data_IF_509813007037
#
_entry.id   IF_509813007037
#
_cell.length_a   1.000
_cell.length_b   1.000
_cell.length_c   1.000
_cell.angle_alpha   90.00
_cell.angle_beta   90.00
_cell.angle_gamma   90.00
#
_symmetry.space_group_name_H-M   'P 1'
#
loop_
_entity.id
_entity.type
_entity.pdbx_description
1 polymer ?
#
# COMPACT_ATOMS: atom_id res chain seq x y z
N UNK A 1 -22.37 8.23 -5.33
CA UNK A 1 -21.03 8.26 -5.48
C UNK A 1 -20.49 8.56 -7.01
N UNK A 2 -20.72 7.41 -7.74
CA UNK A 2 -20.51 7.73 -8.88
C UNK A 2 -21.04 8.66 -10.12
N UNK A 3 -22.28 9.04 -9.91
CA UNK A 3 -22.07 10.28 -10.49
C UNK A 3 -21.29 11.63 -10.26
N UNK A 4 -21.72 12.09 -8.88
CA UNK A 4 -20.35 13.09 -8.60
C UNK A 4 -19.07 12.62 -9.15
N UNK A 5 -18.63 11.78 -8.66
CA UNK A 5 -17.16 10.84 -9.63
C UNK A 5 -17.33 11.12 -11.31
N UNK A 6 -18.85 10.69 -12.01
CA UNK A 6 -18.47 10.71 -13.59
C UNK A 6 -18.41 12.17 -13.74
N UNK A 7 -19.28 13.34 -13.26
CA UNK A 7 -19.09 14.61 -13.38
C UNK A 7 -17.27 15.33 -13.05
N UNK A 8 -16.80 14.36 -12.15
CA UNK A 8 -15.68 15.06 -11.54
C UNK A 8 -14.43 14.47 -13.06
N UNK A 9 -14.42 13.62 -13.37
CA UNK A 9 -13.40 12.98 -14.64
C UNK A 9 -14.09 13.67 -15.84
N UNK A 10 -15.41 14.12 -15.99
CA UNK A 10 -15.85 14.66 -17.15
C UNK A 10 -15.59 16.21 -16.99
N UNK A 11 -15.75 16.56 -16.10
CA UNK A 11 -14.92 18.25 -15.79
C UNK A 11 -13.35 18.43 -15.74
N UNK A 12 -12.50 16.91 -15.28
CA UNK A 12 -11.53 17.03 -15.22
C UNK A 12 -10.48 17.17 -16.78
N UNK A 13 -11.39 16.38 -17.63
CA UNK A 13 -10.80 15.90 -19.16
C UNK A 13 -10.95 17.05 -19.86
N UNK A 14 -12.00 17.77 -19.70
CA UNK A 14 -12.49 19.35 -20.27
C UNK A 14 -11.82 20.81 -19.87
N UNK A 15 -11.45 20.77 -18.45
CA UNK A 15 -11.55 22.19 -17.77
C UNK A 15 -10.15 22.50 -18.12
N UNK A 16 -9.60 23.81 -18.34
CA UNK A 16 -8.56 24.18 -18.39
C UNK A 16 -7.89 25.08 -17.36
N UNK A 17 -8.98 24.75 -16.25
CA UNK A 17 -8.24 25.55 -14.75
C UNK A 17 -8.81 24.10 -13.84
N UNK A 18 -8.41 24.69 -12.61
CA UNK A 18 -8.84 24.22 -11.46
C UNK A 18 -10.31 23.28 -11.58
N UNK A 19 -10.84 22.31 -11.56
CA UNK A 19 -12.61 21.92 -11.01
C UNK A 19 -12.31 21.02 -9.48
N UNK A 20 -13.21 21.60 -8.85
CA UNK A 20 -13.94 21.44 -7.87
C UNK A 20 -14.58 19.69 -7.62
N UNK A 21 -14.06 19.47 -6.23
CA UNK A 21 -14.21 18.52 -5.98
C UNK A 21 -14.99 18.37 -4.80
N UNK A 22 -16.12 19.22 -4.64
CA UNK A 22 -17.15 19.60 -3.35
C UNK A 22 -18.14 18.92 -3.57
N UNK A 23 -18.43 18.62 -4.56
CA UNK A 23 -19.82 17.16 -5.00
C UNK A 23 -19.51 16.02 -4.71
N UNK A 24 -17.81 15.19 -5.34
CA UNK A 24 -17.38 14.09 -4.88
C UNK A 24 -17.02 13.81 -3.41
N UNK A 25 -16.42 15.39 -2.32
CA UNK A 25 -16.70 15.11 -0.78
C UNK A 25 -17.90 14.99 -0.31
N UNK A 26 -19.02 15.98 -0.76
CA UNK A 26 -19.91 15.78 0.27
C UNK A 26 -20.88 14.49 -0.26
N UNK A 27 -20.47 13.59 -1.31
CA UNK A 27 -21.39 12.14 -1.89
C UNK A 27 -20.49 11.48 -0.86
N UNK A 28 -19.34 11.55 -0.69
CA UNK A 28 -18.52 10.51 0.30
C UNK A 28 -19.10 10.96 1.95
N UNK A 29 -18.92 12.07 2.02
CA UNK A 29 -19.00 12.35 3.43
C UNK A 29 -20.65 12.42 4.15
N UNK A 30 -21.93 12.26 3.03
CA UNK A 30 -22.98 11.88 3.34
C UNK A 30 -23.43 10.57 3.75
N UNK A 31 -22.46 9.19 3.30
CA UNK A 31 -21.94 8.10 3.01
C UNK A 31 -21.51 7.93 3.86
N UNK A 32 -20.56 8.17 4.96
CA UNK A 32 -19.90 8.05 6.13
C UNK A 32 -21.12 8.83 7.50
N UNK A 33 -20.91 8.05 8.45
CA UNK A 33 -21.40 8.61 9.37
C UNK A 33 -20.85 9.81 10.48
N UNK A 34 -21.09 10.89 9.89
CA UNK A 34 -20.14 12.32 10.59
C UNK A 34 -20.19 13.61 10.16
N UNK A 35 -19.88 13.48 8.66
CA UNK A 35 -20.32 14.55 8.20
C UNK A 35 -19.57 15.72 7.82
N UNK A 36 -18.41 15.78 8.61
CA UNK A 36 -17.59 16.77 8.31
C UNK A 36 -16.55 16.85 6.91
N UNK A 37 -16.70 17.28 6.19
CA UNK A 37 -15.97 17.48 5.17
C UNK A 37 -14.55 18.50 5.02
N UNK A 38 -14.26 18.73 6.26
CA UNK A 38 -12.53 19.70 5.97
C UNK A 38 -11.13 18.79 7.07
N UNK A 39 -11.94 17.74 7.60
CA UNK A 39 -10.90 16.65 8.05
C UNK A 39 -9.75 16.12 7.14
N UNK A 40 -8.89 16.04 7.85
CA UNK A 40 -7.16 15.30 7.12
C UNK A 40 -7.80 13.79 7.18
N UNK A 41 -7.66 13.37 6.35
CA UNK A 41 -7.86 11.55 6.35
C UNK A 41 -6.73 10.79 5.83
N UNK A 42 -6.78 9.51 6.03
CA UNK A 42 -5.68 8.60 5.52
C UNK A 42 -5.91 8.40 4.46
N UNK A 43 -5.29 8.15 3.42
CA UNK A 43 -5.75 8.53 1.92
C UNK A 43 -6.12 6.95 1.66
N UNK A 44 -5.66 5.87 2.76
CA UNK A 44 -5.43 4.37 2.43
C UNK A 44 -7.41 4.36 2.81
N UNK A 45 -7.79 5.19 3.66
CA UNK A 45 -8.93 4.72 4.39
C UNK A 45 -9.83 5.06 3.58
N UNK A 46 -9.26 6.58 3.01
CA UNK A 46 -10.35 6.98 1.98
C UNK A 46 -10.40 6.13 0.73
N UNK A 47 -9.39 5.47 0.33
CA UNK A 47 -9.62 4.62 -1.33
C UNK A 47 -10.36 3.39 -0.75
N UNK A 48 -10.40 2.72 0.23
CA UNK A 48 -10.99 1.56 0.81
C UNK A 48 -12.84 2.23 0.28
N UNK A 49 -12.74 3.33 1.24
CA UNK A 49 -14.09 3.51 1.45
C UNK A 49 -15.04 4.27 -0.25
N UNK A 50 -14.03 5.18 -0.88
CA UNK A 50 -14.49 4.85 -2.08
C UNK A 50 -14.63 3.53 -3.02
N UNK A 51 -13.50 2.98 -2.89
CA UNK A 51 -14.35 1.56 -3.85
C UNK A 51 -15.38 0.97 -3.06
N UNK A 52 -15.21 0.36 -1.65
CA UNK A 52 -16.33 0.13 -1.41
C UNK A 52 -18.07 0.84 -1.81
N UNK A 53 -18.13 1.86 -1.82
CA UNK A 53 -18.94 2.76 -2.35
C UNK A 53 -19.52 2.60 -3.66
N UNK A 54 -18.05 2.45 -4.50
CA UNK A 54 -18.30 2.35 -6.17
C UNK A 54 -18.68 0.93 -6.45
N UNK A 55 -18.14 -0.29 -5.84
CA UNK A 55 -18.43 -1.62 -5.77
C UNK A 55 -19.35 -1.57 -5.16
N UNK A 56 -20.38 -0.88 -4.32
CA UNK A 56 -22.03 -0.92 -3.92
C UNK A 56 -22.86 -0.51 -5.01
N UNK A 57 -22.22 0.54 -5.81
CA UNK A 57 -23.60 1.13 -6.58
C UNK A 57 -23.58 0.41 -8.08
N UNK A 58 -22.08 -0.21 -8.30
CA UNK A 58 -22.02 -1.31 -9.42
C UNK A 58 -22.93 -2.80 -9.18
N UNK A 59 -22.98 -3.16 -7.96
CA UNK A 59 -23.18 -4.43 -7.80
C UNK A 59 -24.45 -5.01 -8.28
N UNK A 60 -25.32 -4.07 -8.98
CA UNK A 60 -26.47 -4.52 -9.85
C UNK A 60 -26.70 -4.35 -11.17
N UNK A 61 -25.14 -4.03 -11.72
CA UNK A 61 -25.12 -3.69 -12.97
C UNK A 61 -24.20 -4.55 -13.84
N UNK A 62 -24.08 -4.57 -15.37
CA UNK A 62 -23.06 -5.30 -15.85
C UNK A 62 -21.91 -4.99 -15.63
N UNK A 63 -21.30 -4.08 -15.34
CA UNK A 63 -19.68 -3.40 -14.46
C UNK A 63 -19.75 -4.47 -13.10
N UNK A 64 -20.68 -4.67 -12.82
CA UNK A 64 -20.41 -5.06 -11.50
C UNK A 64 -19.46 -5.63 -10.98
N UNK A 65 -18.54 -6.29 -11.54
CA UNK A 65 -16.84 -7.35 -11.41
C UNK A 65 -15.86 -5.68 -11.67
N UNK A 66 -15.82 -4.64 -12.38
CA UNK A 66 -14.76 -3.52 -12.90
C UNK A 66 -13.82 -3.30 -11.90
N UNK A 67 -14.09 -3.00 -10.44
CA UNK A 67 -12.99 -3.36 -9.36
C UNK A 67 -12.12 -3.93 -8.97
N UNK A 68 -13.05 -5.33 -8.60
CA UNK A 68 -12.13 -6.91 -8.43
C UNK A 68 -11.29 -6.88 -9.50
N UNK A 69 -11.82 -6.80 -11.22
CA UNK A 69 -11.04 -7.34 -12.25
C UNK A 69 -9.82 -6.18 -12.31
N UNK A 70 -9.88 -5.49 -11.74
CA UNK A 70 -8.87 -4.27 -11.97
C UNK A 70 -7.94 -4.14 -10.42
N UNK A 71 -8.26 -4.63 -9.87
CA UNK A 71 -7.21 -4.79 -8.28
C UNK A 71 -7.65 -5.65 -7.59
N UNK A 72 -7.95 -6.46 -8.25
CA UNK A 72 -7.83 -8.08 -6.86
C UNK A 72 -6.82 -9.05 -7.99
N UNK A 73 -5.63 -9.54 -6.35
CA UNK A 73 -4.79 -10.21 -6.63
C UNK A 73 -4.96 -11.50 -5.95
N UNK A 74 -4.73 -12.82 -5.97
CA UNK A 74 -4.87 -13.66 -5.17
C UNK A 74 -3.73 -14.42 -4.25
N UNK A 75 -4.06 -14.60 -3.21
CA UNK A 75 -2.67 -14.58 -2.16
C UNK A 75 -3.25 -15.67 -1.06
N UNK A 76 -2.05 -16.84 -0.78
CA UNK A 76 -2.19 -17.50 0.23
C UNK A 76 -1.32 -17.67 1.35
N UNK A 77 -1.70 -18.17 2.34
CA UNK A 77 -0.91 -18.32 3.34
C UNK A 77 -0.70 -19.57 3.86
N UNK A 78 0.48 -20.09 4.29
CA UNK A 78 0.41 -21.19 4.61
C UNK A 78 1.11 -21.51 6.17
N UNK A 79 0.80 -22.58 6.84
CA UNK A 79 1.14 -22.75 7.81
C UNK A 79 1.58 -24.36 8.20
N UNK A 80 3.54 -24.44 8.73
CA UNK A 80 4.06 -25.44 8.56
C UNK A 80 4.04 -25.95 10.27
N UNK A 81 3.37 -26.97 10.60
CA UNK A 81 3.78 -27.74 11.78
C UNK A 81 5.46 -28.18 12.06
N UNK A 82 5.58 -27.42 13.23
CA UNK A 82 6.83 -27.62 13.56
C UNK A 82 7.07 -29.03 14.72
N UNK A 83 5.89 -29.92 14.92
CA UNK A 83 6.27 -31.36 15.08
C UNK A 83 5.88 -32.37 14.01
N UNK A 84 4.91 -32.31 13.56
CA UNK A 84 4.72 -33.63 12.80
C UNK A 84 4.60 -33.09 11.36
N UNK A 85 4.89 -31.73 10.66
CA UNK A 85 5.52 -31.75 9.36
C UNK A 85 4.25 -31.05 8.70
N UNK A 86 3.07 -30.89 8.79
CA UNK A 86 1.63 -30.78 8.46
C UNK A 86 1.95 -29.61 8.19
N UNK A 87 1.37 -29.70 6.65
CA UNK A 87 1.60 -28.10 5.83
C UNK A 87 0.10 -27.81 5.85
N UNK A 88 -1.20 -26.78 6.18
CA UNK A 88 -2.23 -26.45 5.87
C UNK A 88 -1.81 -25.02 5.29
N UNK A 89 -3.44 -24.48 4.42
CA UNK A 89 -2.90 -22.95 3.73
C UNK A 89 -4.28 -22.47 3.74
N UNK A 90 -4.49 -21.04 3.49
CA UNK A 90 -5.44 -20.41 3.70
C UNK A 90 -5.57 -19.78 2.25
N UNK A 91 -6.64 -19.93 1.55
CA UNK A 91 -6.90 -19.21 0.28
C UNK A 91 -7.39 -18.14 0.73
N UNK A 92 -6.58 -16.54 -0.29
CA UNK A 92 -7.34 -15.12 -0.41
C UNK A 92 -7.09 -13.89 -0.94
N UNK A 93 -8.26 -13.00 -1.22
CA UNK A 93 -7.64 -12.25 -2.16
C UNK A 93 -7.24 -10.75 -1.46
N UNK A 94 -6.52 -9.92 -2.26
CA UNK A 94 -5.88 -8.76 -1.48
C UNK A 94 -6.08 -7.60 -2.97
N UNK A 95 -6.22 -6.60 -2.64
CA UNK A 95 -6.65 -5.12 -3.66
C UNK A 95 -4.72 -4.11 -3.57
N UNK A 96 -4.55 -4.07 -2.35
CA UNK A 96 -3.10 -3.42 -1.94
C UNK A 96 -2.27 -4.33 -1.21
N UNK A 97 -1.03 -4.10 -1.25
CA UNK A 97 0.01 -4.96 -0.22
C UNK A 97 0.69 -4.14 0.43
N UNK A 98 0.86 -4.11 1.99
CA UNK A 98 1.27 -3.45 2.69
C UNK A 98 2.79 -3.92 2.91
N UNK A 99 3.28 -2.60 2.28
CA UNK A 99 5.42 -2.82 2.29
C UNK A 99 5.83 -1.98 3.82
N UNK A 100 6.54 -2.82 4.70
CA UNK A 100 7.28 -1.97 5.47
C UNK A 100 8.34 -0.94 4.78
N UNK A 101 8.17 0.31 5.60
CA UNK A 101 9.24 1.19 5.12
C UNK A 101 10.30 0.90 6.44
N UNK A 102 11.43 0.39 5.95
CA UNK A 102 12.19 0.50 7.19
C UNK A 102 12.98 1.89 6.65
N UNK A 103 13.18 2.58 8.23
CA UNK A 103 14.50 3.71 7.69
C UNK A 103 15.68 2.75 7.82
N UNK A 104 16.64 3.02 6.66
CA UNK A 104 17.62 2.84 6.17
C UNK A 104 18.97 3.26 7.61
N UNK A 105 19.54 2.19 8.09
CA UNK A 105 20.31 2.54 9.73
C UNK A 105 21.31 3.36 8.39
N UNK A 106 20.87 5.14 8.50
CA UNK A 106 22.04 5.61 7.76
C UNK A 106 23.19 5.94 9.16
N UNK A 107 24.07 5.02 8.93
CA UNK A 107 25.47 5.32 9.29
C UNK A 107 26.44 6.11 8.26
N UNK A 108 25.77 6.83 7.91
CA UNK A 108 26.36 8.35 6.80
C UNK A 108 26.07 9.28 7.43
N UNK A 109 27.10 10.56 8.22
CA UNK A 109 26.75 11.70 9.17
C UNK A 109 25.94 12.53 7.70
N UNK A 110 24.68 12.95 8.12
CA UNK A 110 24.07 14.13 7.57
C UNK A 110 25.01 15.08 7.93
N UNK A 111 26.19 15.55 7.04
CA UNK A 111 26.70 17.00 7.05
C UNK A 111 25.65 18.12 6.58
N UNK A 112 24.93 18.35 7.04
CA UNK A 112 24.39 19.58 7.00
C UNK A 112 25.35 20.54 6.30
N UNK A 113 25.46 20.56 4.87
CA UNK A 113 26.14 21.77 4.02
C UNK A 113 25.15 23.34 3.91
N UNK A 114 25.41 23.42 4.59
CA UNK A 114 24.70 25.24 4.36
C UNK A 114 25.18 25.55 2.73
N UNK A 115 24.10 25.83 2.55
CA UNK A 115 23.64 26.89 1.47
C UNK A 115 24.70 27.68 0.85
N UNK A 116 25.70 26.75 0.36
CA UNK A 116 27.07 27.96 -1.04
C UNK A 116 26.36 28.59 -1.91
N UNK A 117 26.15 30.08 -1.84
CA UNK A 117 26.23 30.55 -2.98
C UNK A 117 27.18 30.73 -4.01
N UNK A 118 26.58 30.85 -5.26
CA UNK A 118 27.27 30.10 -6.53
C UNK A 118 28.54 31.32 -7.05
N UNK A 119 29.62 31.67 -6.58
CA UNK A 119 30.67 32.35 -7.21
C UNK A 119 32.04 31.63 -8.42
N UNK A 120 31.86 31.85 -9.60
CA UNK A 120 33.38 31.38 -10.07
C UNK A 120 34.23 30.40 -9.89
N UNK A 121 34.29 29.30 -11.49
CA UNK A 121 35.42 28.80 -12.00
C UNK A 121 36.17 28.21 -11.07
N UNK A 122 36.81 27.14 -10.71
CA UNK A 122 38.36 26.40 -11.40
C UNK A 122 37.84 24.69 -11.13
N UNK A 123 39.19 23.90 -11.63
CA UNK A 123 39.24 23.23 -12.51
C UNK A 123 38.92 22.08 -12.44
N UNK A 124 38.40 20.74 -13.54
CA UNK A 124 38.03 19.55 -13.36
C UNK A 124 38.87 18.99 -12.66
N UNK A 125 39.05 17.91 -11.72
CA UNK A 125 39.91 16.72 -11.47
C UNK A 125 38.89 15.75 -11.49
N UNK A 126 39.28 14.74 -12.17
CA UNK A 126 38.80 13.77 -11.87
C UNK A 126 39.28 12.46 -11.03
N UNK A 127 37.96 11.51 -10.58
CA UNK A 127 38.39 10.68 -9.33
C UNK A 127 36.87 10.55 -8.90
N UNK A 128 35.73 9.45 -8.73
CA UNK A 128 35.77 8.08 -8.82
C UNK A 128 34.49 7.76 -9.41
N UNK A 129 34.88 6.34 -9.83
CA UNK A 129 33.64 5.22 -10.38
C UNK A 129 32.27 5.75 -10.17
N UNK A 130 31.24 6.41 -10.68
CA UNK A 130 29.84 6.66 -10.16
C UNK A 130 29.30 4.62 -10.45
N UNK A 131 29.44 4.68 -9.15
CA UNK A 131 28.36 3.11 -9.05
C UNK A 131 26.93 3.97 -9.21
N UNK A 132 26.46 3.21 -10.20
CA UNK A 132 25.03 3.78 -10.23
C UNK A 132 23.85 3.60 -9.44
N UNK A 133 23.16 4.76 -9.11
CA UNK A 133 22.29 5.32 -8.29
C UNK A 133 20.94 4.13 -7.96
N UNK A 134 21.17 3.10 -7.85
CA UNK A 134 20.07 2.05 -7.83
C UNK A 134 19.51 1.88 -6.39
N UNK A 135 19.07 3.00 -5.61
CA UNK A 135 18.65 3.03 -4.26
C UNK A 135 16.88 2.43 -4.45
N UNK A 136 16.33 3.17 -5.34
CA UNK A 136 14.71 2.94 -4.71
C UNK A 136 14.57 1.92 -5.59
N UNK A 137 14.73 0.69 -6.44
CA UNK A 137 14.07 -0.23 -6.64
C UNK A 137 15.06 -1.64 -5.34
N UNK A 138 16.18 -1.14 -4.63
CA UNK A 138 16.78 -2.22 -3.97
C UNK A 138 15.70 -2.34 -2.57
N UNK A 139 14.60 -0.64 -2.25
CA UNK A 139 13.86 -0.79 -0.85
C UNK A 139 12.43 -1.17 -1.08
N UNK A 140 12.30 -1.33 -2.46
CA UNK A 140 10.66 -2.02 -2.43
C UNK A 140 11.18 -3.39 -2.50
N UNK A 141 12.18 -3.84 -3.39
CA UNK A 141 12.51 -5.61 -3.28
C UNK A 141 12.38 -5.99 -1.66
N UNK A 142 13.51 -5.14 -1.22
CA UNK A 142 13.69 -5.93 0.26
C UNK A 142 12.63 -5.78 1.05
N UNK A 143 11.73 -4.69 0.83
CA UNK A 143 9.92 -4.78 1.71
C UNK A 143 9.15 -5.81 0.92
N UNK A 144 9.26 -6.11 -0.05
CA UNK A 144 8.88 -7.39 -0.83
C UNK A 144 8.97 -8.87 0.01
N UNK A 145 10.52 -8.73 -0.12
CA UNK A 145 11.22 -10.10 0.69
C UNK A 145 10.97 -10.09 2.01
N UNK A 146 10.73 -8.98 2.97
CA UNK A 146 10.04 -8.61 3.73
C UNK A 146 8.65 -9.65 4.27
N UNK A 147 8.05 -8.89 3.75
CA UNK A 147 6.42 -9.20 3.10
C UNK A 147 6.47 -10.84 3.41
N UNK A 148 7.21 -11.19 2.92
CA UNK A 148 7.26 -12.81 1.63
C UNK A 148 8.27 -13.63 3.31
N UNK A 149 8.59 -12.93 4.42
CA UNK A 149 9.55 -13.89 5.21
C UNK A 149 8.42 -14.99 5.73
N UNK A 150 8.57 -16.09 6.53
CA UNK A 150 7.68 -17.11 6.98
C UNK A 150 7.56 -16.45 8.71
N UNK A 151 6.73 -16.18 9.12
CA UNK A 151 6.41 -15.59 10.96
C UNK A 151 6.41 -16.65 11.40
N UNK A 152 7.05 -16.59 12.62
CA UNK A 152 7.15 -17.59 13.68
C UNK A 152 6.69 -17.70 14.76
N UNK A 153 5.72 -18.64 14.35
CA UNK A 153 3.94 -18.75 15.41
C UNK A 153 4.73 -19.69 17.28
N UNK A 154 5.29 -19.06 18.11
CA UNK A 154 5.77 -19.68 19.41
C UNK A 154 4.90 -18.61 20.54
N UNK A 155 5.57 -19.86 21.24
CA UNK A 155 4.92 -18.62 22.73
C UNK A 155 3.55 -18.88 22.99
N UNK A 156 3.00 -17.41 23.08
CA UNK A 156 1.93 -16.87 23.05
C UNK A 156 0.91 -17.30 21.83
N UNK A 157 1.84 -16.96 20.72
CA UNK A 157 0.88 -17.22 19.21
C UNK A 157 1.56 -18.80 18.51
N UNK A 158 1.44 -19.49 19.32
CA UNK A 158 1.62 -21.33 19.00
C UNK A 158 0.17 -21.66 18.48
N UNK A 159 0.34 -22.32 16.89
CA UNK A 159 -0.65 -22.93 16.31
C UNK A 159 -1.31 -23.91 16.71
N UNK A 160 -2.71 -24.02 16.57
CA UNK A 160 -3.20 -25.11 16.77
C UNK A 160 -2.94 -26.33 15.58
N UNK A 161 -2.44 -27.18 15.70
CA UNK A 161 -2.60 -28.32 14.91
C UNK A 161 -3.39 -29.60 14.60
N UNK A 162 -4.33 -29.66 14.00
CA UNK A 162 -5.43 -30.02 13.89
C UNK A 162 -4.93 -31.96 13.97
N UNK A 163 -3.46 -31.94 13.47
CA UNK A 163 -3.27 -33.42 13.44
C UNK A 163 -2.65 -34.03 14.56
N UNK A 164 -1.96 -32.81 15.21
CA UNK A 164 -1.03 -33.48 16.49
C UNK A 164 -2.54 -33.29 17.88
N UNK A 165 -3.60 -32.78 17.86
CA UNK A 165 -4.85 -31.76 18.18
C UNK A 165 -4.13 -30.97 19.64
N UNK A 166 -2.91 -30.51 19.51
CA UNK A 166 -2.44 -29.85 20.55
C UNK A 166 -1.91 -28.05 19.77
N UNK A 167 -1.53 -26.96 20.57
CA UNK A 167 -0.78 -26.16 20.89
C UNK A 167 0.79 -26.22 20.09
N UNK A 168 1.20 -26.24 19.09
CA UNK A 168 2.53 -26.38 18.62
C UNK A 168 3.63 -24.95 17.89
N UNK A 169 4.57 -24.98 17.84
CA UNK A 169 5.42 -23.94 17.41
C UNK A 169 5.25 -24.41 15.96
N UNK A 170 5.21 -23.54 15.16
CA UNK A 170 5.21 -22.85 13.42
C UNK A 170 5.93 -22.06 12.69
N UNK A 171 5.30 -22.47 11.77
CA UNK A 171 6.50 -21.37 10.38
C UNK A 171 5.05 -21.24 9.20
#
# INVERSE_FOLDING_TARGET
VSSALSSLFSALSSSSSAVSTEALTKALTSALVGGSSTRQEDVHEFWQVLTDKVETELRNTPQAKLLPNLFNGEQRFYVRCGECGKVSHTDDTFQDLKLAVTPESQTSTWSSTSVRTLNEASPIQNATAHEPVTGAHSEVRRALEELLKPEQLNGANQYFCDRCACKVDAE
#
